data_IF_281764087523
#
_entry.id   IF_281764087523
#
_cell.length_a   1.000
_cell.length_b   1.000
_cell.length_c   1.000
_cell.angle_alpha   90.00
_cell.angle_beta   90.00
_cell.angle_gamma   90.00
#
_symmetry.space_group_name_H-M   'P 1'
#
loop_
_entity.id
_entity.type
_entity.pdbx_description
1 polymer ?
#
# COMPACT_ATOMS: atom_id res chain seq x y z
N UNK A 1 -5.07 -25.41 -1.72
CA UNK A 1 -3.65 -25.01 -0.98
C UNK A 1 -4.08 -24.01 -0.52
N UNK A 2 -3.71 -23.15 -0.01
CA UNK A 2 -3.02 -21.73 0.39
C UNK A 2 -1.78 -21.17 0.36
N UNK A 3 -2.00 -20.21 -0.38
CA UNK A 3 -0.33 -19.31 -0.59
C UNK A 3 -0.50 -18.86 0.43
N UNK A 4 0.79 -18.66 1.02
CA UNK A 4 1.61 -18.25 2.30
C UNK A 4 2.46 -16.86 1.88
N UNK A 5 2.27 -15.80 1.84
CA UNK A 5 3.24 -14.46 1.01
C UNK A 5 4.47 -15.07 1.68
N UNK A 6 5.72 -14.72 0.94
CA UNK A 6 7.07 -14.90 1.86
C UNK A 6 7.52 -13.71 2.48
N UNK A 7 8.16 -13.64 2.87
CA UNK A 7 8.93 -12.26 3.90
C UNK A 7 9.01 -11.03 3.29
N UNK A 8 9.35 -10.98 1.82
CA UNK A 8 9.64 -9.56 1.06
C UNK A 8 7.99 -9.18 0.72
N UNK A 9 7.22 -10.18 0.13
CA UNK A 9 5.73 -9.54 -0.26
C UNK A 9 5.45 -9.76 1.37
N UNK A 10 5.28 -9.59 2.39
CA UNK A 10 4.83 -9.13 3.71
C UNK A 10 5.52 -7.67 4.38
N UNK A 11 7.00 -7.86 3.65
CA UNK A 11 7.36 -6.23 4.26
C UNK A 11 6.86 -5.39 3.11
N UNK A 12 7.13 -5.45 1.89
CA UNK A 12 6.26 -4.75 0.73
C UNK A 12 5.31 -4.56 1.06
N UNK A 13 4.15 -4.99 1.35
CA UNK A 13 2.54 -4.87 1.80
C UNK A 13 2.72 -4.22 2.93
N UNK A 14 3.49 -4.31 3.86
CA UNK A 14 3.50 -3.50 5.04
C UNK A 14 4.34 -1.84 5.05
N UNK A 15 4.89 -1.77 4.13
CA UNK A 15 6.00 -0.84 3.91
C UNK A 15 4.24 0.31 2.94
N UNK A 16 3.90 -0.47 1.68
CA UNK A 16 2.87 0.22 1.14
C UNK A 16 1.83 0.75 2.27
N UNK A 17 1.19 -0.25 3.13
CA UNK A 17 0.22 0.10 4.19
C UNK A 17 0.60 1.84 4.60
N UNK A 18 1.71 1.52 5.05
CA UNK A 18 2.20 2.49 6.33
C UNK A 18 2.47 3.78 5.05
N UNK A 19 2.98 3.76 4.11
CA UNK A 19 3.06 5.09 3.36
C UNK A 19 1.63 5.74 2.61
N UNK A 20 0.76 4.73 2.11
CA UNK A 20 -0.90 5.18 1.60
C UNK A 20 -1.12 5.75 3.06
N UNK A 21 -1.27 5.46 4.07
CA UNK A 21 -1.44 5.85 5.62
C UNK A 21 -1.17 7.25 5.88
N UNK A 22 0.16 7.45 5.63
CA UNK A 22 1.51 8.59 5.81
C UNK A 22 0.51 9.80 5.27
N UNK A 23 0.28 8.83 3.70
CA UNK A 23 0.51 10.22 2.67
C UNK A 23 -1.42 10.66 2.96
N UNK A 24 -2.07 10.05 3.01
CA UNK A 24 -3.18 10.05 3.65
C UNK A 24 -3.69 10.81 4.69
N UNK A 25 -2.73 11.11 6.02
CA UNK A 25 -2.95 11.60 6.75
C UNK A 25 -2.26 13.23 6.54
N UNK A 26 -0.87 13.32 5.75
CA UNK A 26 -0.79 14.16 5.48
C UNK A 26 -1.94 15.30 4.30
N UNK A 27 -2.22 14.35 3.31
CA UNK A 27 -3.19 14.86 2.38
C UNK A 27 -4.39 15.61 3.36
N UNK A 28 -4.62 15.04 4.60
CA UNK A 28 -6.31 15.92 5.29
C UNK A 28 -5.78 16.78 5.91
N UNK A 29 -4.32 16.69 6.22
CA UNK A 29 -3.71 17.67 7.44
C UNK A 29 -3.61 18.87 7.06
N UNK A 30 -2.85 18.79 5.95
CA UNK A 30 -1.88 19.90 5.16
C UNK A 30 -2.37 20.45 3.73
N UNK A 31 -4.14 19.52 3.32
CA UNK A 31 -4.51 20.25 2.29
C UNK A 31 -3.62 20.00 1.16
N UNK A 32 -2.61 19.33 1.04
CA UNK A 32 -1.54 18.83 -0.21
C UNK A 32 -1.36 18.05 0.10
N UNK A 33 -1.35 16.84 -1.54
CA UNK A 33 -0.65 15.22 -1.32
C UNK A 33 0.88 15.64 -1.15
N UNK A 34 1.25 15.17 -0.64
CA UNK A 34 3.45 14.77 -0.54
C UNK A 34 3.75 13.61 -1.78
N UNK A 35 2.80 13.52 -2.43
CA UNK A 35 3.27 12.59 -3.46
C UNK A 35 2.17 12.69 -4.71
N UNK A 36 2.92 12.62 -5.99
CA UNK A 36 1.67 12.96 -7.18
C UNK A 36 0.71 11.74 -6.98
N UNK A 37 -0.48 11.84 -7.73
CA UNK A 37 -1.52 11.18 -8.00
C UNK A 37 -0.75 9.58 -8.62
N UNK A 38 -0.19 9.81 -9.55
CA UNK A 38 0.67 8.22 -10.33
C UNK A 38 1.25 7.69 -9.31
N UNK A 39 2.01 8.47 -8.68
CA UNK A 39 2.86 7.43 -7.48
C UNK A 39 1.91 6.69 -6.05
N UNK A 40 0.72 7.62 -6.02
CA UNK A 40 -0.33 7.07 -4.89
C UNK A 40 -0.71 5.84 -5.75
N UNK A 41 -1.41 6.31 -6.82
CA UNK A 41 -2.56 5.45 -7.50
C UNK A 41 -1.60 3.65 -7.55
N UNK A 42 -0.23 4.34 -7.88
CA UNK A 42 0.92 2.50 -8.10
C UNK A 42 1.12 2.29 -6.90
N UNK A 43 1.02 2.46 -6.19
CA UNK A 43 1.55 1.88 -4.67
C UNK A 43 0.44 1.28 -4.02
N UNK A 44 -0.78 1.96 -4.09
CA UNK A 44 -2.54 1.15 -3.48
C UNK A 44 -2.90 0.06 -4.58
N UNK A 45 -2.64 0.26 -5.76
CA UNK A 45 -2.49 -1.12 -7.15
C UNK A 45 -2.06 -2.05 -6.65
N UNK A 46 -0.58 -1.63 -6.09
CA UNK A 46 0.57 -2.95 -5.89
C UNK A 46 -0.21 -3.34 -4.61
N UNK A 47 -1.00 -2.49 -3.89
CA UNK A 47 -1.08 -3.26 -2.29
C UNK A 47 -2.36 -3.89 -2.44
N UNK A 48 -3.23 -3.45 -3.37
CA UNK A 48 -4.31 -4.38 -3.70
C UNK A 48 -4.22 -5.94 -4.15
N UNK A 49 -3.11 -5.79 -5.30
CA UNK A 49 -2.68 -6.65 -5.93
C UNK A 49 -2.01 -7.95 -4.99
N UNK A 50 -1.41 -7.62 -4.50
CA UNK A 50 -0.75 -8.58 -2.83
C UNK A 50 -2.34 -8.86 -2.39
N UNK A 51 -3.20 -8.28 -1.92
CA UNK A 51 -4.44 -8.25 -1.01
C UNK A 51 -5.23 -9.38 -2.05
N UNK A 52 -4.88 -9.30 -2.90
CA UNK A 52 -5.73 -9.99 -4.01
C UNK A 52 -5.09 -11.53 -4.14
N UNK A 53 -3.76 -11.96 -4.15
CA UNK A 53 -3.14 -13.10 -4.25
C UNK A 53 -2.84 -13.51 -2.87
N UNK A 54 -2.96 -12.83 -1.78
CA UNK A 54 -3.11 -13.38 -0.63
C UNK A 54 -4.51 -12.73 0.02
N UNK A 55 -5.22 -13.38 0.42
CA UNK A 55 -6.69 -12.28 0.93
C UNK A 55 -6.30 -12.25 2.30
N UNK A 56 -5.65 -13.40 2.94
CA UNK A 56 -5.75 -13.24 4.56
C UNK A 56 -5.16 -12.58 5.34
N UNK A 57 -4.34 -11.64 4.20
CA UNK A 57 -3.81 -9.78 4.58
C UNK A 57 -4.59 -9.35 4.61
#
# INVERSE_FOLDING_TARGET
MSKTPDLFTLAEHADLLKKLNEWDIAYHQNDAPIVDDATYDAAKSRALAIESEFPEL
#
